data_IF_716252870362
#
_entry.id   IF_716252870362
#
_cell.length_a   1.000
_cell.length_b   1.000
_cell.length_c   1.000
_cell.angle_alpha   90.00
_cell.angle_beta   90.00
_cell.angle_gamma   90.00
#
_symmetry.space_group_name_H-M   'P 1'
#
loop_
_entity.id
_entity.type
_entity.pdbx_description
1 polymer ?
#
# COMPACT_ATOMS: atom_id res chain seq x y z
N UNK A 1 -5.54 1.82 30.53
CA UNK A 1 -5.00 1.29 31.58
C UNK A 1 -3.59 2.03 31.96
N UNK A 2 -3.87 2.53 32.88
CA UNK A 2 -2.70 3.12 33.27
C UNK A 2 -1.43 2.17 33.70
N UNK A 3 0.01 2.44 33.50
CA UNK A 3 0.99 1.86 33.15
C UNK A 3 1.51 1.30 34.45
N UNK A 4 0.48 1.34 35.79
CA UNK A 4 0.84 0.68 36.92
C UNK A 4 0.12 -0.52 37.05
N UNK A 5 -0.22 -1.01 35.82
CA UNK A 5 -0.90 -2.69 35.81
C UNK A 5 -0.18 -3.59 35.49
N UNK A 6 0.79 -2.66 34.88
CA UNK A 6 1.90 -4.14 34.11
C UNK A 6 2.48 -4.76 35.13
N UNK A 7 3.15 -4.37 36.05
CA UNK A 7 3.73 -5.22 36.87
C UNK A 7 3.55 -6.27 37.88
N UNK A 8 1.97 -5.95 37.75
CA UNK A 8 1.16 -7.03 38.45
C UNK A 8 0.98 -7.89 37.52
N UNK A 9 0.40 -7.81 36.01
CA UNK A 9 -0.16 -8.49 35.34
C UNK A 9 0.87 -9.56 34.58
N UNK A 10 2.20 -9.23 34.85
CA UNK A 10 3.27 -9.47 34.34
C UNK A 10 4.61 -10.03 34.62
N UNK A 11 4.18 -10.18 36.62
CA UNK A 11 5.01 -10.82 37.21
C UNK A 11 4.49 -12.08 37.57
N UNK A 12 6.01 -12.94 37.72
CA UNK A 12 5.87 -14.34 38.00
C UNK A 12 5.56 -15.33 39.19
N UNK A 13 4.77 -14.31 39.88
CA UNK A 13 3.79 -14.72 40.44
C UNK A 13 2.36 -15.03 40.79
N UNK A 14 1.19 -15.63 41.48
CA UNK A 14 0.42 -16.23 41.20
C UNK A 14 -0.49 -15.10 41.99
N UNK A 15 -1.16 -13.96 41.13
CA UNK A 15 -1.81 -12.57 41.41
C UNK A 15 -3.29 -13.59 42.26
N UNK A 16 -3.15 -12.93 43.51
CA UNK A 16 -4.21 -13.38 44.09
C UNK A 16 -5.62 -11.33 44.35
N UNK A 17 -7.15 -11.89 43.98
CA UNK A 17 -7.77 -11.34 43.86
C UNK A 17 -8.00 -9.88 44.95
N UNK A 18 -7.65 -10.55 46.02
CA UNK A 18 -7.21 -9.54 46.91
C UNK A 18 -6.02 -8.59 46.58
N UNK A 19 -4.71 -8.80 45.74
CA UNK A 19 -3.99 -7.71 45.28
C UNK A 19 -4.28 -6.78 44.35
N UNK A 20 -5.36 -7.70 43.59
CA UNK A 20 -5.92 -6.53 42.43
C UNK A 20 -6.99 -5.90 43.08
N UNK A 21 -7.79 -5.99 44.51
CA UNK A 21 -8.79 -5.15 44.81
C UNK A 21 -8.14 -3.29 44.99
N UNK A 22 -7.02 -3.48 45.04
CA UNK A 22 -6.52 -1.69 45.53
C UNK A 22 -6.04 -1.38 43.95
N UNK A 23 -6.68 -1.90 42.84
CA UNK A 23 -6.50 -1.41 41.55
C UNK A 23 -7.76 -1.43 41.26
N UNK A 24 -8.85 -2.03 41.27
CA UNK A 24 -10.03 -2.09 40.84
C UNK A 24 -10.89 -0.87 41.16
N UNK A 25 -11.81 -0.32 40.16
CA UNK A 25 -12.73 0.56 40.58
C UNK A 25 -13.81 0.67 41.40
N UNK A 26 -13.43 0.52 42.79
CA UNK A 26 -14.61 0.57 43.81
C UNK A 26 -14.51 2.37 44.56
N UNK A 27 -15.56 2.28 44.77
CA UNK A 27 -16.01 3.69 45.71
C UNK A 27 -14.80 4.12 46.32
N UNK A 28 -14.06 3.27 47.44
CA UNK A 28 -13.52 3.44 48.11
C UNK A 28 -12.12 3.94 47.22
N UNK A 29 -11.52 3.45 46.02
CA UNK A 29 -10.11 3.47 45.63
C UNK A 29 -10.18 4.68 44.49
N UNK A 30 -11.91 5.49 44.54
CA UNK A 30 -11.65 6.64 43.19
C UNK A 30 -11.54 7.87 43.70
N UNK A 31 -10.86 8.07 45.33
CA UNK A 31 -10.14 9.21 45.26
C UNK A 31 -8.85 9.36 45.14
N UNK A 32 -8.09 8.01 44.90
CA UNK A 32 -6.96 7.80 44.93
C UNK A 32 -6.30 8.09 43.41
N UNK A 33 -7.48 7.40 42.57
CA UNK A 33 -7.44 8.04 40.73
C UNK A 33 -6.96 9.52 40.85
N UNK A 34 -7.72 10.19 41.28
CA UNK A 34 -8.03 12.06 41.46
C UNK A 34 -6.41 12.53 41.50
N UNK A 35 -6.24 12.13 42.94
CA UNK A 35 -4.72 12.07 43.72
C UNK A 35 -3.29 12.16 42.13
N UNK A 36 -3.60 11.11 41.26
CA UNK A 36 -2.48 9.98 40.49
C UNK A 36 -2.66 11.23 39.08
N UNK A 37 -3.99 11.62 39.05
CA UNK A 37 -3.62 12.22 37.79
C UNK A 37 -3.52 13.74 37.98
N UNK A 38 -3.98 14.40 39.05
CA UNK A 38 -3.15 15.70 39.30
C UNK A 38 -2.02 15.66 39.41
N UNK A 39 -1.05 14.69 39.68
CA UNK A 39 0.12 14.42 39.90
C UNK A 39 0.83 14.17 38.00
N UNK A 40 0.23 13.73 37.28
CA UNK A 40 0.09 13.23 36.06
C UNK A 40 0.02 14.51 35.23
N UNK A 41 -0.72 15.25 35.78
CA UNK A 41 -0.50 16.74 34.90
C UNK A 41 0.24 17.52 35.53
N UNK A 42 0.88 17.90 36.70
CA UNK A 42 2.03 18.72 36.86
C UNK A 42 3.28 18.45 35.99
N UNK A 43 3.58 16.94 36.08
CA UNK A 43 4.42 16.51 35.50
C UNK A 43 5.03 16.61 34.00
N UNK A 44 3.23 16.58 33.54
CA UNK A 44 3.31 17.04 32.01
C UNK A 44 3.62 18.29 31.59
N UNK A 45 3.14 19.55 32.61
CA UNK A 45 3.46 20.91 32.64
C UNK A 45 4.98 21.35 32.66
N UNK A 46 5.84 20.60 33.68
CA UNK A 46 6.99 20.80 33.64
C UNK A 46 8.36 20.15 32.65
N UNK A 47 7.13 18.78 31.66
CA UNK A 47 8.05 18.63 30.70
C UNK A 47 8.16 19.63 29.25
N UNK A 48 7.10 21.16 29.59
CA UNK A 48 6.99 21.74 28.31
C UNK A 48 7.48 22.77 28.50
N UNK A 49 8.17 23.29 29.59
CA UNK A 49 9.05 24.51 30.19
C UNK A 49 10.28 24.79 29.34
N UNK A 50 11.31 23.15 29.52
CA UNK A 50 12.53 22.91 28.52
C UNK A 50 12.36 22.20 27.29
N UNK A 51 12.34 23.37 26.30
CA UNK A 51 13.09 23.18 25.16
C UNK A 51 14.32 23.99 24.98
N UNK A 52 15.48 23.46 24.23
CA UNK A 52 16.14 23.58 23.98
C UNK A 52 16.56 25.06 22.93
N UNK A 53 16.93 25.66 23.06
CA UNK A 53 16.90 26.95 22.08
C UNK A 53 18.09 26.61 20.70
N UNK A 54 17.87 26.29 19.34
CA UNK A 54 19.32 25.86 18.86
C UNK A 54 19.82 27.04 18.13
N UNK A 55 20.88 28.08 18.46
CA UNK A 55 21.92 28.76 18.20
C UNK A 55 22.09 29.09 16.63
N UNK A 56 22.08 29.17 15.71
CA UNK A 56 22.64 29.15 14.28
C UNK A 56 24.22 29.52 13.91
N UNK A 57 24.66 28.73 13.38
CA UNK A 57 25.96 28.97 12.76
C UNK A 57 26.01 29.88 11.46
N UNK A 58 26.75 30.96 11.53
CA UNK A 58 27.05 32.17 10.42
C UNK A 58 27.92 31.22 9.82
N UNK A 59 27.08 32.25 8.21
CA UNK A 59 27.69 32.43 6.45
C UNK A 59 29.28 32.30 6.70
N UNK A 60 29.85 31.88 5.41
CA UNK A 60 31.16 32.16 4.83
C UNK A 60 31.22 32.61 4.02
N UNK A 61 31.39 34.16 3.41
CA UNK A 61 31.45 34.88 2.22
C UNK A 61 32.79 34.43 1.36
N UNK A 62 32.14 34.52 0.03
CA UNK A 62 33.14 34.38 -0.99
C UNK A 62 34.81 34.85 -0.79
N UNK A 63 35.71 34.07 -1.70
CA UNK A 63 36.01 35.45 -3.01
C UNK A 63 36.73 34.57 -3.82
N UNK A 64 37.18 34.67 -5.48
CA UNK A 64 37.38 33.80 -6.93
C UNK A 64 38.39 33.83 -6.64
N UNK A 65 38.44 32.77 -8.11
CA UNK A 65 40.27 32.56 -8.66
C UNK A 65 39.54 32.40 -10.14
N UNK A 66 39.69 33.23 -11.38
CA UNK A 66 39.57 33.79 -12.52
C UNK A 66 40.80 33.69 -13.37
N UNK A 67 40.32 32.70 -14.65
CA UNK A 67 41.20 33.02 -16.22
C UNK A 67 43.17 32.49 -16.21
N UNK A 68 43.33 31.81 -16.79
CA UNK A 68 42.65 31.07 -18.69
C UNK A 68 44.14 30.81 -19.23
N UNK A 69 43.97 30.14 -20.46
CA UNK A 69 43.26 28.92 -21.39
C UNK A 69 44.43 28.51 -21.99
N UNK A 70 43.61 27.24 -22.75
CA UNK A 70 44.20 26.53 -23.12
C UNK A 70 45.74 25.51 -24.05
N UNK A 71 45.57 24.90 -25.50
CA UNK A 71 44.94 24.00 -26.06
C UNK A 71 45.39 22.87 -26.33
N UNK A 72 43.95 21.86 -26.98
CA UNK A 72 44.62 21.13 -28.45
C UNK A 72 44.39 19.18 -27.75
N UNK A 73 43.42 19.01 -28.36
CA UNK A 73 43.02 17.41 -29.11
C UNK A 73 43.59 16.29 -28.47
N UNK A 74 42.45 15.02 -28.36
CA UNK A 74 42.53 13.86 -29.55
C UNK A 74 41.34 13.34 -28.83
N UNK A 75 40.91 12.53 -29.81
CA UNK A 75 39.42 11.95 -30.30
C UNK A 75 39.83 10.34 -29.82
N UNK A 76 39.08 9.33 -29.04
CA UNK A 76 39.48 8.34 -28.99
C UNK A 76 37.74 7.63 -28.42
N UNK A 77 37.69 6.85 -29.40
CA UNK A 77 36.02 6.07 -29.34
C UNK A 77 35.73 5.19 -28.07
N UNK A 78 34.40 5.43 -27.50
CA UNK A 78 33.91 4.39 -26.69
C UNK A 78 33.02 3.39 -27.63
N UNK A 79 32.98 2.39 -27.30
CA UNK A 79 31.75 1.35 -27.75
C UNK A 79 30.55 1.81 -26.59
N UNK A 80 29.82 1.59 -27.84
CA UNK A 80 27.93 1.62 -27.35
C UNK A 80 28.24 0.71 -26.33
N UNK A 81 27.67 0.50 -24.48
CA UNK A 81 27.27 0.14 -23.97
C UNK A 81 25.83 -0.57 -24.26
N UNK A 82 25.31 -1.73 -24.61
CA UNK A 82 24.28 -2.40 -24.65
C UNK A 82 23.59 -1.90 -23.55
N UNK A 83 22.41 -1.55 -23.60
CA UNK A 83 21.25 -1.43 -22.32
C UNK A 83 20.98 -2.64 -22.25
N UNK A 84 22.15 -3.22 -21.53
CA UNK A 84 21.49 -4.40 -20.71
C UNK A 84 20.34 -4.17 -19.27
N UNK A 85 18.74 -4.03 -19.36
CA UNK A 85 17.64 -3.96 -18.44
C UNK A 85 18.09 -4.51 -17.76
N UNK A 86 18.77 -3.43 -16.44
CA UNK A 86 18.97 -3.97 -15.01
C UNK A 86 17.25 -4.56 -15.01
N UNK A 87 17.33 -6.23 -13.95
CA UNK A 87 16.19 -6.67 -13.39
C UNK A 87 15.90 -5.13 -12.38
N UNK A 88 14.51 -4.99 -12.87
CA UNK A 88 13.93 -3.71 -11.73
C UNK A 88 13.89 -4.63 -10.16
N UNK A 89 14.02 -3.44 -9.27
CA UNK A 89 14.27 -4.31 -7.93
C UNK A 89 13.33 -4.49 -7.37
N UNK A 90 12.57 -5.55 -7.00
CA UNK A 90 11.54 -6.38 -6.63
C UNK A 90 11.79 -6.47 -5.04
N UNK A 91 10.83 -6.32 -4.43
CA UNK A 91 11.03 -6.66 -2.70
C UNK A 91 9.73 -7.29 -2.40
N UNK A 92 10.21 -8.24 -1.84
CA UNK A 92 8.92 -9.41 -0.71
C UNK A 92 8.98 -9.19 0.15
N UNK A 93 7.95 -8.54 0.75
CA UNK A 93 7.66 -8.43 2.28
C UNK A 93 7.60 -9.53 3.01
N UNK A 94 7.62 -9.93 4.20
CA UNK A 94 8.44 -11.44 4.93
C UNK A 94 6.61 -11.53 5.95
N UNK A 95 6.21 -10.58 5.92
CA UNK A 95 4.87 -10.11 6.99
C UNK A 95 3.95 -11.16 6.08
N UNK A 96 3.09 -11.44 7.43
CA UNK A 96 1.50 -12.19 6.78
C UNK A 96 0.73 -11.34 5.99
N UNK A 97 0.71 -10.19 5.78
CA UNK A 97 0.16 -9.31 4.82
C UNK A 97 1.02 -8.58 4.02
N UNK A 98 1.26 -9.16 3.07
CA UNK A 98 2.25 -8.68 2.03
C UNK A 98 1.67 -7.91 1.71
N UNK A 99 0.16 -7.78 0.99
CA UNK A 99 -0.17 -6.73 0.25
C UNK A 99 0.22 -5.30 0.92
N UNK A 100 -0.36 -5.30 2.34
CA UNK A 100 -0.36 -3.98 3.26
C UNK A 100 1.16 -3.77 3.40
N UNK A 101 1.88 -4.41 3.44
CA UNK A 101 3.36 -4.22 3.22
C UNK A 101 3.74 -3.26 1.96
N UNK A 102 4.11 -4.61 1.01
CA UNK A 102 4.08 -3.67 -0.70
C UNK A 102 3.49 -2.12 -0.68
N UNK A 103 2.54 -2.06 -0.79
CA UNK A 103 1.55 -0.62 -0.25
C UNK A 103 2.57 0.18 0.60
N UNK A 104 2.96 -0.27 2.04
CA UNK A 104 3.80 0.59 2.57
C UNK A 104 4.87 1.21 2.38
N UNK A 105 5.77 -0.25 1.38
CA UNK A 105 7.34 0.24 1.02
C UNK A 105 6.95 1.14 -0.19
N UNK A 106 6.06 1.15 -1.26
CA UNK A 106 5.17 1.96 -2.34
C UNK A 106 5.68 3.80 -1.95
N UNK A 107 4.75 3.57 -0.46
CA UNK A 107 4.68 5.14 -0.07
C UNK A 107 5.86 5.53 0.58
N UNK A 108 6.14 5.17 1.36
CA UNK A 108 7.02 5.34 2.71
C UNK A 108 9.07 5.04 1.92
N UNK A 109 9.04 4.19 1.25
CA UNK A 109 10.06 4.00 0.51
C UNK A 109 10.74 2.26 1.67
N UNK A 110 11.66 1.69 0.90
CA UNK A 110 12.10 0.82 1.20
C UNK A 110 12.83 0.93 2.56
N UNK A 111 13.56 1.52 2.75
CA UNK A 111 14.39 1.84 3.66
C UNK A 111 13.69 1.97 4.99
N UNK A 112 12.22 2.52 4.93
CA UNK A 112 11.20 3.43 6.49
C UNK A 112 10.68 1.32 7.01
N UNK A 113 10.48 0.92 5.56
CA UNK A 113 9.82 -0.25 6.77
C UNK A 113 11.14 -1.68 6.94
N UNK A 114 12.71 -1.44 6.59
CA UNK A 114 13.63 -1.81 6.94
C UNK A 114 13.95 -1.01 8.43
N UNK A 115 13.80 0.04 8.89
CA UNK A 115 13.98 0.93 10.12
C UNK A 115 12.78 0.04 11.23
N UNK A 116 11.84 -0.54 10.69
CA UNK A 116 10.82 -0.88 11.68
C UNK A 116 11.50 -1.96 12.58
N UNK A 117 11.83 -2.90 12.38
CA UNK A 117 12.70 -4.27 12.67
C UNK A 117 11.97 -4.96 13.30
N UNK A 118 11.24 -4.59 14.74
CA UNK A 118 10.87 -5.30 15.59
C UNK A 118 8.86 -5.00 15.41
N UNK A 119 8.25 -3.70 15.76
CA UNK A 119 7.31 -3.11 15.04
C UNK A 119 5.98 -3.14 14.56
N UNK A 120 6.40 -4.27 13.64
CA UNK A 120 5.82 -4.35 12.13
C UNK A 120 4.06 -4.20 12.39
N UNK A 121 3.13 -5.14 13.47
CA UNK A 121 1.71 -5.11 13.88
C UNK A 121 1.38 -3.76 14.33
N UNK A 122 2.81 -2.61 15.10
CA UNK A 122 1.86 -2.05 15.56
C UNK A 122 1.97 -0.80 14.82
N UNK A 123 3.09 -0.96 13.70
CA UNK A 123 3.14 0.18 12.67
C UNK A 123 2.30 0.24 11.63
N UNK A 124 1.57 -1.09 11.48
CA UNK A 124 0.06 -1.38 10.59
C UNK A 124 -1.05 -0.99 11.18
N UNK A 125 -1.15 -1.30 12.31
CA UNK A 125 -2.10 -0.26 13.20
C UNK A 125 -2.26 0.68 12.67
N UNK A 126 -1.19 1.71 13.20
CA UNK A 126 -1.03 3.65 12.87
C UNK A 126 -1.23 3.29 11.70
N UNK A 127 -0.79 2.79 10.47
CA UNK A 127 -0.84 3.64 9.19
C UNK A 127 -1.92 3.57 9.04
N UNK A 128 -2.86 2.10 8.98
CA UNK A 128 -4.33 2.11 9.01
C UNK A 128 -5.45 2.97 9.80
N UNK A 129 -4.97 3.15 10.73
CA UNK A 129 -5.62 4.21 11.78
C UNK A 129 -5.78 5.42 11.12
N UNK A 130 -4.77 5.98 10.08
CA UNK A 130 -4.68 7.20 9.77
C UNK A 130 -5.32 7.12 8.30
N UNK A 131 -5.25 6.05 7.67
CA UNK A 131 -6.51 5.82 6.41
C UNK A 131 -7.84 5.90 7.01
N UNK A 132 -8.07 5.30 7.76
CA UNK A 132 -9.56 5.34 8.65
C UNK A 132 -9.86 6.82 8.61
N UNK A 133 -8.99 7.89 9.41
CA UNK A 133 -9.28 8.82 9.55
C UNK A 133 -9.47 9.72 8.59
N UNK A 134 -8.29 9.85 7.58
CA UNK A 134 -9.01 10.45 6.04
C UNK A 134 -9.78 10.25 5.67
N UNK A 135 -10.51 8.51 5.34
CA UNK A 135 -11.62 7.83 4.68
C UNK A 135 -13.21 8.55 5.72
N UNK A 136 -13.13 8.90 6.84
CA UNK A 136 -14.13 9.26 7.51
C UNK A 136 -14.20 11.18 7.16
N UNK A 137 -12.82 11.38 7.26
CA UNK A 137 -13.25 12.93 6.72
C UNK A 137 -13.39 13.96 4.85
N UNK A 138 -12.91 12.91 4.80
CA UNK A 138 -13.04 12.69 3.24
C UNK A 138 -13.93 11.48 2.49
N UNK A 139 -15.18 11.19 2.47
CA UNK A 139 -15.80 10.17 1.77
C UNK A 139 -16.19 10.43 0.40
N UNK A 140 -16.09 11.93 0.19
CA UNK A 140 -16.22 12.04 -1.10
C UNK A 140 -14.98 11.68 -2.29
N UNK A 141 -13.69 11.35 -1.71
CA UNK A 141 -12.56 11.29 -2.33
C UNK A 141 -12.65 9.64 -3.56
N UNK A 142 -13.50 8.92 -3.08
CA UNK A 142 -13.83 7.79 -3.47
C UNK A 142 -14.70 8.21 -5.11
N UNK A 143 -15.37 8.66 -5.64
CA UNK A 143 -15.83 9.27 -6.53
C UNK A 143 -14.94 9.67 -7.56
N UNK A 144 -13.88 9.83 -7.67
CA UNK A 144 -12.62 9.83 -8.74
C UNK A 144 -11.40 8.65 -9.08
N UNK A 145 -11.98 7.43 -8.25
CA UNK A 145 -11.41 6.56 -8.30
C UNK A 145 -11.85 5.56 -9.56
N UNK A 146 -11.32 4.72 -10.09
CA UNK A 146 -11.72 3.95 -11.26
C UNK A 146 -12.84 2.77 -11.05
N UNK A 147 -12.69 2.74 -9.69
CA UNK A 147 -13.87 1.53 -9.06
C UNK A 147 -15.48 2.28 -8.11
N UNK A 148 -16.25 1.69 -8.57
CA UNK A 148 -17.70 2.24 -7.95
C UNK A 148 -17.32 2.24 -6.12
N UNK A 149 -17.13 3.02 -5.56
CA UNK A 149 -17.45 2.61 -3.75
C UNK A 149 -18.89 2.95 -3.61
N UNK A 150 -19.99 1.97 -2.73
CA UNK A 150 -20.38 2.84 -2.05
C UNK A 150 -20.79 2.99 -0.36
N UNK A 151 -21.49 3.96 -0.14
CA UNK A 151 -21.36 4.56 1.38
C UNK A 151 -21.75 2.73 1.98
N UNK A 152 -22.17 1.85 1.32
CA UNK A 152 -21.55 0.70 2.66
C UNK A 152 -20.29 -0.06 2.36
N UNK A 153 -19.79 0.07 1.53
CA UNK A 153 -18.33 -0.52 1.44
C UNK A 153 -17.77 0.53 1.79
N UNK A 154 -18.09 2.00 2.40
CA UNK A 154 -16.89 2.74 2.97
C UNK A 154 -16.71 2.08 4.38
N UNK A 155 -17.98 1.96 4.83
CA UNK A 155 -18.39 1.57 5.90
C UNK A 155 -17.79 -0.37 6.22
N UNK A 156 -17.26 -0.96 5.37
CA UNK A 156 -16.79 -2.20 5.24
C UNK A 156 -15.44 -1.50 5.37
N UNK A 157 -14.71 -0.98 4.77
CA UNK A 157 -13.01 -0.63 4.67
C UNK A 157 -12.86 -0.12 5.73
N UNK A 158 -13.86 1.08 6.93
CA UNK A 158 -13.92 1.38 7.82
C UNK A 158 -13.38 0.17 9.33
N UNK A 159 -14.60 -0.57 8.96
CA UNK A 159 -14.37 -1.74 10.05
C UNK A 159 -13.48 -2.56 9.82
N UNK A 160 -12.66 -2.91 8.70
CA UNK A 160 -11.60 -3.70 8.22
C UNK A 160 -10.77 -2.84 8.76
N UNK A 161 -10.40 -1.92 8.62
CA UNK A 161 -8.67 -0.92 8.60
C UNK A 161 -8.74 -0.85 10.22
N UNK A 162 -9.60 -0.75 11.28
CA UNK A 162 -9.78 -0.45 12.25
C UNK A 162 -9.88 -1.75 13.70
N UNK A 163 -9.96 -3.30 12.42
CA UNK A 163 -9.73 -4.26 13.08
C UNK A 163 -8.54 -5.03 13.12
N UNK A 164 -8.28 -5.82 13.72
CA UNK A 164 -7.10 -6.58 13.47
C UNK A 164 -7.38 -7.84 12.37
N UNK A 165 -6.80 -7.28 11.20
CA UNK A 165 -7.41 -8.60 9.74
C UNK A 165 -6.24 -9.11 9.98
N UNK A 166 -5.64 -10.06 9.07
CA UNK A 166 -4.65 -11.17 8.24
C UNK A 166 -4.48 -10.74 6.79
N UNK A 167 -5.08 -10.25 6.26
CA UNK A 167 -4.91 -9.91 4.92
C UNK A 167 -5.73 -8.43 4.59
N UNK A 168 -5.24 -7.62 4.18
CA UNK A 168 -5.76 -6.63 3.53
C UNK A 168 -6.63 -6.75 1.95
N UNK A 169 -7.81 -6.47 2.35
CA UNK A 169 -9.02 -6.67 1.31
C UNK A 169 -8.44 -5.92 -0.12
N UNK A 170 -9.19 -6.59 -1.15
CA UNK A 170 -9.19 -5.29 -2.34
C UNK A 170 -10.07 -3.64 -2.28
N UNK A 171 -10.69 -3.84 -1.17
CA UNK A 171 -11.25 -2.47 -0.85
C UNK A 171 -10.41 -1.55 0.27
N UNK A 172 -9.74 -2.00 0.93
CA UNK A 172 -8.86 -1.70 2.05
C UNK A 172 -7.46 -0.90 0.87
N UNK A 173 -7.19 -2.08 0.28
CA UNK A 173 -6.36 -1.83 -0.99
C UNK A 173 -6.75 0.09 -1.55
N UNK A 174 -7.82 0.02 -1.88
CA UNK A 174 -8.48 1.35 -2.92
C UNK A 174 -8.25 2.21 -1.97
N UNK A 175 -8.94 2.54 -0.41
CA UNK A 175 -8.55 3.55 0.57
C UNK A 175 -7.03 3.81 0.80
N UNK A 176 -6.07 3.08 0.64
CA UNK A 176 -5.12 3.33 0.66
C UNK A 176 -4.00 4.18 -0.65
N UNK A 177 -4.69 3.77 -1.13
CA UNK A 177 -4.30 4.25 -3.05
C UNK A 177 -5.02 5.70 -2.74
N UNK A 178 -5.97 5.68 -2.42
CA UNK A 178 -6.78 7.52 -2.37
C UNK A 178 -6.11 7.70 -0.98
N UNK A 179 -5.77 7.64 0.00
CA UNK A 179 -5.25 8.43 0.47
C UNK A 179 -3.95 9.05 0.21
N UNK A 180 -3.31 8.09 -0.28
CA UNK A 180 -1.55 8.33 -0.51
C UNK A 180 -1.45 8.92 -1.83
N UNK A 181 -2.62 9.24 -2.75
CA UNK A 181 -2.41 9.51 -4.30
C UNK A 181 -1.28 8.94 -4.93
N UNK A 182 -1.16 7.39 -5.21
CA UNK A 182 -0.56 6.68 -5.85
C UNK A 182 -1.63 5.79 -6.83
N UNK A 183 -0.80 5.26 -7.74
CA UNK A 183 -1.91 4.15 -8.87
C UNK A 183 -1.16 2.95 -8.10
N UNK A 184 -1.87 1.65 -8.90
CA UNK A 184 -1.48 0.07 -8.53
C UNK A 184 -2.03 -0.37 -9.72
N UNK A 185 -0.66 -1.47 -9.94
CA UNK A 185 -0.89 -2.12 -11.17
C UNK A 185 -1.15 -3.78 -10.88
N UNK A 186 -2.21 -4.50 -10.04
CA UNK A 186 -2.04 -5.76 -9.32
C UNK A 186 -2.26 -6.54 -10.68
N UNK A 187 -0.50 -7.62 -10.45
CA UNK A 187 -0.46 -8.58 -11.46
C UNK A 187 -0.56 -9.87 -11.22
N UNK A 188 -1.76 -10.35 -11.93
CA UNK A 188 -1.82 -12.39 -11.20
C UNK A 188 -0.48 -13.10 -11.25
N UNK A 189 -0.78 -13.94 -10.65
CA UNK A 189 0.39 -15.22 -10.75
C UNK A 189 1.09 -15.55 -12.04
N UNK A 190 0.10 -15.81 -13.30
CA UNK A 190 0.37 -16.17 -14.32
C UNK A 190 0.97 -15.08 -14.98
N UNK A 191 1.24 -13.37 -14.19
CA UNK A 191 1.81 -12.79 -15.03
C UNK A 191 1.34 -12.31 -16.66
N UNK A 192 0.05 -12.63 -16.69
CA UNK A 192 -1.11 -12.67 -17.90
C UNK A 192 -2.20 -11.49 -18.01
N UNK A 193 -2.67 -11.21 -16.83
CA UNK A 193 -3.58 -10.42 -17.08
C UNK A 193 -3.69 -9.57 -15.62
N UNK A 194 -4.19 -8.10 -15.48
CA UNK A 194 -3.77 -7.16 -14.02
C UNK A 194 -4.98 -6.66 -13.52
N UNK A 195 -5.04 -5.73 -12.69
CA UNK A 195 -6.10 -4.98 -12.40
C UNK A 195 -5.52 -3.50 -11.97
N UNK A 196 -6.32 -2.71 -12.23
CA UNK A 196 -5.79 -1.03 -11.98
C UNK A 196 -6.52 -0.67 -11.46
N UNK A 197 -5.94 0.05 -9.97
CA UNK A 197 -6.25 0.98 -9.15
C UNK A 197 -6.13 2.52 -8.78
N UNK A 198 -6.59 3.25 -9.67
CA UNK A 198 -6.37 4.69 -9.88
C UNK A 198 -7.04 5.65 -8.10
N UNK A 199 -6.35 6.28 -7.30
CA UNK A 199 -6.72 6.98 -7.04
C UNK A 199 -7.27 8.00 -7.32
N UNK A 200 -7.28 8.50 -8.21
CA UNK A 200 -8.05 9.38 -9.22
C UNK A 200 -7.97 9.32 -10.75
N UNK A 201 -8.70 9.34 -11.75
CA UNK A 201 -8.96 8.70 -13.28
C UNK A 201 -8.16 10.13 -13.87
N UNK A 202 -8.40 11.40 -13.37
CA UNK A 202 -8.24 12.66 -14.18
C UNK A 202 -6.92 13.14 -13.68
N UNK A 203 -6.14 12.34 -12.74
CA UNK A 203 -4.46 12.90 -12.71
C UNK A 203 -3.55 11.45 -12.69
N UNK A 204 -3.41 11.87 -14.08
CA UNK A 204 -2.54 10.81 -14.64
C UNK A 204 -0.87 11.28 -14.22
N UNK A 205 -0.07 12.20 -13.66
CA UNK A 205 0.89 12.58 -12.64
C UNK A 205 1.18 11.60 -11.93
N UNK A 206 0.12 10.48 -11.13
CA UNK A 206 0.62 10.02 -9.59
C UNK A 206 1.39 9.01 -10.07
N UNK A 207 2.14 8.21 -9.20
CA UNK A 207 3.44 7.66 -9.16
C UNK A 207 2.67 5.99 -9.29
N UNK A 208 2.84 5.15 -10.46
CA UNK A 208 2.35 4.35 -10.83
C UNK A 208 3.23 2.66 -10.34
N UNK A 209 2.90 2.01 -9.54
CA UNK A 209 3.40 0.41 -8.95
C UNK A 209 2.80 -0.38 -9.44
N UNK A 210 3.49 -1.28 -9.24
CA UNK A 210 3.45 -2.59 -10.11
C UNK A 210 3.32 -3.67 -8.80
N UNK A 211 2.26 -4.42 -8.60
CA UNK A 211 2.33 -5.16 -7.26
C UNK A 211 2.42 -6.74 -8.36
N UNK A 212 2.96 -7.57 -8.27
CA UNK A 212 3.09 -9.06 -8.40
C UNK A 212 2.94 -9.80 -7.38
N UNK A 213 1.17 -10.48 -7.64
CA UNK A 213 0.91 -12.15 -7.35
C UNK A 213 1.97 -12.95 -7.25
N UNK A 214 2.13 -13.73 -6.21
CA UNK A 214 2.75 -15.14 -6.35
C UNK A 214 2.02 -16.23 -5.93
N UNK A 215 2.47 -17.25 -6.84
CA UNK A 215 1.51 -18.71 -6.77
C UNK A 215 1.08 -18.37 -5.56
N UNK A 216 1.81 -18.55 -3.91
CA UNK A 216 1.34 -19.01 -2.85
C UNK A 216 0.59 -17.56 -2.22
N UNK A 217 -0.08 -16.61 -3.36
CA UNK A 217 -0.82 -15.67 -2.69
C UNK A 217 -0.44 -14.60 -1.73
N UNK A 218 1.26 -14.61 -1.93
CA UNK A 218 2.11 -13.37 -1.70
C UNK A 218 2.59 -12.83 -2.38
N UNK A 219 2.55 -11.35 -2.14
CA UNK A 219 2.93 -10.38 -3.34
C UNK A 219 3.90 -9.75 -3.20
N UNK A 220 4.76 -9.45 -4.56
CA UNK A 220 5.78 -8.70 -4.30
C UNK A 220 5.83 -6.93 -4.95
N UNK A 221 6.20 -6.37 -4.69
CA UNK A 221 6.58 -5.07 -5.08
C UNK A 221 7.54 -4.97 -6.03
N UNK A 222 7.57 -3.97 -7.05
CA UNK A 222 8.60 -3.26 -7.71
C UNK A 222 8.87 -1.99 -7.71
N UNK A 223 9.73 -1.66 -6.78
CA UNK A 223 10.34 -0.63 -5.80
C UNK A 223 10.06 0.75 -6.88
N UNK A 224 10.70 0.68 -8.19
CA UNK A 224 10.64 2.03 -9.11
C UNK A 224 9.35 1.86 -9.80
N UNK A 225 8.73 2.98 -9.50
CA UNK A 225 7.04 3.61 -9.95
C UNK A 225 7.62 3.37 -11.77
N UNK A 226 6.52 3.09 -12.59
CA UNK A 226 6.53 3.06 -13.88
C UNK A 226 6.20 4.33 -14.40
N UNK A 227 6.47 5.30 -15.48
CA UNK A 227 6.00 6.00 -16.15
C UNK A 227 5.77 5.97 -17.61
N UNK A 228 5.36 6.68 -18.04
CA UNK A 228 5.13 6.60 -19.70
C UNK A 228 6.61 7.15 -20.42
N UNK A 229 6.58 6.58 -21.52
CA UNK A 229 5.95 5.56 -22.39
C UNK A 229 6.14 3.93 -22.15
N UNK A 230 6.99 3.93 -20.95
CA UNK A 230 7.15 2.39 -20.52
C UNK A 230 5.67 1.91 -20.02
N UNK A 231 5.17 2.53 -19.39
CA UNK A 231 3.78 2.02 -18.77
C UNK A 231 2.53 1.57 -20.19
N UNK A 232 2.68 2.46 -20.78
CA UNK A 232 1.57 1.60 -22.05
C UNK A 232 2.33 0.39 -22.74
N UNK A 233 3.63 0.45 -23.12
CA UNK A 233 4.56 -0.73 -23.22
C UNK A 233 3.86 -1.98 -22.39
N UNK A 234 4.19 -2.02 -21.15
CA UNK A 234 3.56 -2.76 -20.37
C UNK A 234 2.21 -3.01 -20.30
N UNK A 235 1.24 -1.85 -20.29
CA UNK A 235 0.04 -2.34 -20.51
C UNK A 235 -0.75 -3.49 -21.59
N UNK A 236 0.26 -2.76 -22.74
CA UNK A 236 -0.24 -3.73 -24.09
C UNK A 236 0.22 -4.96 -24.10
N UNK A 237 1.22 -5.45 -22.74
CA UNK A 237 1.73 -6.66 -22.63
C UNK A 237 0.56 -7.33 -22.40
N UNK A 238 -0.25 -6.98 -21.75
CA UNK A 238 -1.26 -7.94 -20.93
C UNK A 238 -2.26 -7.84 -20.76
N UNK A 239 -3.33 -8.24 -20.26
CA UNK A 239 -4.71 -8.03 -20.25
C UNK A 239 -5.23 -7.10 -19.01
N UNK A 240 -5.92 -5.86 -19.05
CA UNK A 240 -6.47 -5.56 -18.39
C UNK A 240 -8.10 -5.87 -17.80
N UNK A 241 -7.92 -6.25 -16.50
CA UNK A 241 -9.32 -7.21 -16.01
C UNK A 241 -10.37 -5.90 -15.15
N UNK A 242 -11.63 -5.97 -15.31
CA UNK A 242 -12.80 -4.92 -15.26
C UNK A 242 -12.88 -5.35 -13.60
N UNK A 243 -12.54 -6.35 -12.65
CA UNK A 243 -13.06 -6.15 -11.82
C UNK A 243 -12.33 -7.90 -11.31
N UNK A 244 -12.11 -7.77 -9.94
CA UNK A 244 -11.34 -9.19 -9.13
C UNK A 244 -12.43 -9.92 -8.84
N UNK A 245 -13.96 -9.75 -9.09
CA UNK A 245 -15.26 -10.56 -9.30
C UNK A 245 -15.42 -10.74 -10.46
N UNK A 246 -14.98 -10.36 -11.37
CA UNK A 246 -15.60 -10.22 -12.81
C UNK A 246 -15.23 -9.53 -13.90
N UNK A 247 -13.93 -10.88 -14.23
CA UNK A 247 -13.17 -10.14 -15.39
C UNK A 247 -13.09 -9.38 -16.51
N UNK A 248 -14.62 -9.66 -16.76
CA UNK A 248 -14.73 -8.95 -17.76
C UNK A 248 -16.17 -7.79 -17.77
N UNK A 249 -16.25 -6.66 -18.87
CA UNK A 249 -17.67 -6.41 -19.23
C UNK A 249 -18.91 -7.60 -19.33
N UNK A 250 -20.13 -7.04 -19.66
CA UNK A 250 -21.22 -8.05 -19.48
C UNK A 250 -20.98 -8.01 -20.54
N UNK A 251 -21.53 -9.54 -21.02
CA UNK A 251 -21.57 -10.57 -22.54
C UNK A 251 -21.99 -9.52 -23.67
N UNK A 252 -23.00 -8.35 -23.16
CA UNK A 252 -23.47 -7.47 -24.48
C UNK A 252 -23.06 -6.66 -24.51
N UNK A 253 -21.83 -6.36 -24.18
CA UNK A 253 -20.21 -5.52 -24.56
C UNK A 253 -19.36 -6.12 -25.91
N UNK A 254 -19.57 -7.41 -25.96
CA UNK A 254 -18.26 -7.84 -26.43
C UNK A 254 -18.86 -8.46 -28.08
N UNK A 255 -18.80 -8.65 -29.18
CA UNK A 255 -18.90 -9.44 -30.43
C UNK A 255 -18.50 -10.28 -30.28
N UNK A 256 -19.02 -11.53 -30.83
CA UNK A 256 -18.83 -12.59 -31.15
C UNK A 256 -17.14 -12.91 -31.64
N UNK A 257 -16.85 -11.90 -32.61
CA UNK A 257 -15.59 -11.98 -33.15
C UNK A 257 -14.40 -11.97 -32.08
N UNK A 258 -14.87 -10.87 -31.35
CA UNK A 258 -14.16 -9.89 -30.02
C UNK A 258 -13.60 -11.47 -28.98
N UNK A 259 -14.51 -12.01 -28.95
CA UNK A 259 -14.62 -13.46 -27.96
C UNK A 259 -13.45 -13.93 -28.29
N UNK A 260 -13.80 -14.66 -29.88
CA UNK A 260 -12.98 -15.53 -30.57
C UNK A 260 -11.61 -15.22 -30.56
N UNK A 261 -11.09 -14.07 -30.90
CA UNK A 261 -9.73 -13.20 -30.61
C UNK A 261 -9.43 -13.30 -29.08
N UNK A 262 -9.86 -13.16 -28.68
CA UNK A 262 -9.41 -13.25 -26.92
C UNK A 262 -9.49 -14.93 -26.47
N UNK A 263 -10.25 -15.82 -27.14
CA UNK A 263 -10.45 -17.60 -26.58
C UNK A 263 -9.01 -17.50 -27.53
N UNK A 264 -8.63 -17.24 -28.51
CA UNK A 264 -7.45 -17.70 -29.21
C UNK A 264 -6.15 -17.25 -28.89
N UNK A 265 -5.83 -16.00 -28.11
CA UNK A 265 -4.80 -15.28 -27.08
C UNK A 265 -4.98 -16.24 -26.35
N UNK A 266 -5.85 -16.52 -25.25
CA UNK A 266 -5.91 -17.33 -24.11
C UNK A 266 -5.33 -19.03 -24.65
N UNK A 267 -5.68 -19.32 -26.04
CA UNK A 267 -5.41 -21.44 -26.08
C UNK A 267 -6.67 -21.85 -26.27
N UNK A 268 -7.88 -20.96 -25.90
CA UNK A 268 -9.19 -21.69 -25.62
C UNK A 268 -10.06 -22.18 -26.52
N UNK A 269 -9.39 -21.75 -27.65
CA UNK A 269 -10.58 -21.59 -28.89
C UNK A 269 -10.16 -23.09 -29.74
N UNK A 270 -11.20 -23.34 -30.00
CA UNK A 270 -11.21 -24.85 -30.55
C UNK A 270 -11.75 -24.82 -32.31
N UNK A 271 -11.56 -24.66 -33.39
CA UNK A 271 -11.20 -24.15 -34.49
C UNK A 271 -12.58 -25.28 -34.95
N UNK A 272 -12.82 -26.27 -34.56
CA UNK A 272 -13.71 -27.71 -34.50
C UNK A 272 -14.68 -27.45 -34.01
N UNK A 273 -15.23 -26.24 -33.05
CA UNK A 273 -15.96 -26.57 -32.37
C UNK A 273 -17.07 -25.11 -32.68
N UNK A 274 -18.12 -25.51 -32.86
CA UNK A 274 -19.10 -23.79 -32.97
C UNK A 274 -19.47 -23.64 -31.33
N UNK A 275 -19.00 -22.92 -31.14
CA UNK A 275 -19.61 -21.94 -29.70
C UNK A 275 -20.74 -20.88 -29.90
N UNK A 276 -21.48 -21.40 -29.29
CA UNK A 276 -22.31 -19.99 -28.73
C UNK A 276 -21.70 -18.91 -27.87
N UNK A 277 -22.06 -17.54 -28.51
CA UNK A 277 -21.47 -16.88 -27.68
C UNK A 277 -21.07 -16.62 -26.30
N UNK A 278 -22.68 -17.17 -25.41
CA UNK A 278 -22.89 -17.38 -24.00
C UNK A 278 -21.69 -18.29 -23.35
N UNK A 279 -21.62 -19.19 -24.31
CA UNK A 279 -20.76 -20.66 -23.99
C UNK A 279 -19.12 -20.39 -23.80
N UNK A 280 -18.35 -19.49 -24.65
CA UNK A 280 -17.68 -18.78 -24.86
C UNK A 280 -16.91 -18.11 -24.23
N UNK A 281 -18.14 -16.74 -24.17
CA UNK A 281 -17.98 -15.74 -22.56
C UNK A 281 -17.89 -16.65 -21.65
N UNK A 282 -18.45 -17.65 -21.07
CA UNK A 282 -18.10 -18.45 -19.73
C UNK A 282 -17.22 -19.12 -19.84
N UNK A 283 -16.43 -19.68 -20.90
CA UNK A 283 -15.27 -20.36 -20.92
C UNK A 283 -13.91 -19.58 -20.54
N UNK A 284 -13.94 -18.21 -21.41
CA UNK A 284 -12.81 -17.18 -21.34
C UNK A 284 -13.03 -16.69 -19.61
N UNK A 285 -13.82 -16.39 -19.04
CA UNK A 285 -14.29 -15.79 -17.79
C UNK A 285 -13.75 -16.47 -16.84
N UNK A 286 -13.97 -18.41 -16.98
CA UNK A 286 -13.18 -19.19 -16.06
C UNK A 286 -11.97 -19.20 -16.11
N UNK A 287 -11.13 -18.79 -17.35
CA UNK A 287 -9.88 -19.15 -18.07
C UNK A 287 -8.79 -17.45 -16.92
N UNK A 288 -9.15 -16.46 -17.16
CA UNK A 288 -9.09 -15.18 -16.89
C UNK A 288 -9.41 -14.58 -15.35
N UNK A 289 -10.34 -16.12 -14.69
CA UNK A 289 -10.72 -15.43 -12.74
C UNK A 289 -9.22 -15.14 -12.63
N UNK A 290 -9.63 -14.00 -11.72
CA UNK A 290 -8.27 -13.87 -10.34
C UNK A 290 -8.53 -14.81 -9.46
N UNK A 291 -7.84 -15.36 -9.35
CA UNK A 291 -6.93 -16.56 -8.25
C UNK A 291 -6.29 -16.02 -6.83
#
# INVERSE_FOLDING_TARGET
>A
MSSYCNSIFFSAKNVTIDDLQQHMLTTENKGKEQLVNDKEEQYMELVKEEKPEIECIPEIESNPIILDPEPVKQTVSNPVKTIVSEPLSTVSPTQHDTLFWCIYIAVFGHNDYLEISRNYGVKELEIKKQVADFIQKNPTSFKHTNHKVTKVAIQEILSELLTSQKETSNICLLAMIVKYNINILLVDPTNRFYLEYYSNIDMKENQTYVIQKNTFGKYNLQIEPIYEPELTTWKSSKLPLVSYIKPLHAISTYKLQELVELAKKYGIYDAAKKYKKADLYNDVCDVIRWR
#
